data_IF_284391107159
#
_entry.id   IF_284391107159
#
_cell.length_a   1.000
_cell.length_b   1.000
_cell.length_c   1.000
_cell.angle_alpha   90.00
_cell.angle_beta   90.00
_cell.angle_gamma   90.00
#
_symmetry.space_group_name_H-M   'P 1'
#
loop_
_entity.id
_entity.type
_entity.pdbx_description
1 polymer ?
#
# COMPACT_ATOMS: atom_id res chain seq x y z
N UNK A 1 -8.51 12.80 14.08
CA UNK A 1 -8.89 11.02 14.17
C UNK A 1 -7.17 10.07 14.38
N UNK A 2 -6.57 10.77 15.18
CA UNK A 2 -5.23 10.46 14.82
C UNK A 2 -4.82 8.51 15.12
N UNK A 3 -5.44 8.26 16.09
CA UNK A 3 -5.46 6.81 16.67
C UNK A 3 -5.96 5.92 15.33
N UNK A 4 -6.79 5.72 14.60
CA UNK A 4 -7.11 5.12 13.78
C UNK A 4 -6.64 5.26 12.41
N UNK A 5 -5.71 6.07 12.43
CA UNK A 5 -4.80 6.66 10.97
C UNK A 5 -3.01 5.49 11.24
N UNK A 6 -3.33 6.01 12.99
CA UNK A 6 -1.79 5.07 13.10
C UNK A 6 -2.48 3.31 13.30
N UNK A 7 -3.14 3.55 13.29
CA UNK A 7 -3.52 1.30 13.16
C UNK A 7 -3.57 1.28 12.12
N UNK A 8 -3.38 2.29 11.14
CA UNK A 8 -3.38 1.88 9.52
C UNK A 8 -1.86 1.76 9.10
N UNK A 9 -1.61 3.16 9.02
CA UNK A 9 0.23 2.36 8.32
C UNK A 9 1.02 4.20 9.52
N UNK A 10 1.81 3.85 9.83
CA UNK A 10 2.57 5.05 10.56
C UNK A 10 2.71 6.62 9.52
N UNK A 11 3.22 6.07 8.31
CA UNK A 11 3.09 7.56 7.43
C UNK A 11 2.22 8.42 6.97
N UNK A 12 0.55 7.85 7.90
CA UNK A 12 -0.51 8.90 7.68
C UNK A 12 -0.71 9.92 8.62
N UNK A 13 0.62 9.70 9.53
CA UNK A 13 0.57 10.86 10.52
C UNK A 13 1.68 12.04 9.86
N UNK A 14 1.64 13.03 10.09
CA UNK A 14 2.25 14.21 9.57
C UNK A 14 3.72 14.28 10.14
N UNK A 15 4.48 14.39 9.29
CA UNK A 15 6.17 14.42 9.87
C UNK A 15 6.77 12.92 9.87
N UNK A 16 5.96 11.97 9.66
CA UNK A 16 6.46 10.37 10.22
C UNK A 16 7.13 10.08 8.93
N UNK A 17 7.11 10.69 7.86
CA UNK A 17 7.66 10.07 6.73
C UNK A 17 9.18 10.53 6.96
N UNK A 18 10.23 9.34 6.95
CA UNK A 18 11.29 9.77 6.85
C UNK A 18 12.11 9.88 5.23
N UNK A 19 12.95 11.16 5.17
CA UNK A 19 13.59 11.82 4.44
C UNK A 19 14.86 10.89 4.00
N UNK A 20 14.51 9.88 3.23
CA UNK A 20 15.63 8.78 2.72
C UNK A 20 15.99 9.28 1.56
N UNK A 21 17.24 9.28 1.15
CA UNK A 21 17.49 9.82 -0.42
C UNK A 21 17.70 8.91 -1.31
N UNK A 22 17.56 7.34 -0.57
CA UNK A 22 17.42 5.98 -1.53
C UNK A 22 16.09 5.26 -1.26
N UNK A 23 15.62 5.71 -2.31
CA UNK A 23 13.79 4.90 -2.55
C UNK A 23 13.68 3.50 -1.81
N UNK A 24 15.07 2.66 -2.32
CA UNK A 24 15.05 1.16 -1.53
C UNK A 24 14.55 0.86 -0.44
N UNK A 25 15.72 1.96 0.47
CA UNK A 25 15.82 1.78 1.73
C UNK A 25 14.41 2.41 2.03
N UNK A 26 13.98 3.52 1.75
CA UNK A 26 12.70 4.01 1.98
C UNK A 26 11.65 3.06 2.03
N UNK A 27 11.23 2.61 0.76
CA UNK A 27 10.42 1.10 0.63
C UNK A 27 10.41 0.10 1.77
N UNK A 28 11.73 -0.03 1.96
CA UNK A 28 11.77 -1.31 3.31
C UNK A 28 11.57 -1.26 4.65
N UNK A 29 11.67 0.15 4.68
CA UNK A 29 11.02 1.20 6.10
C UNK A 29 9.75 1.01 6.27
N UNK A 30 8.80 1.78 4.90
CA UNK A 30 7.71 1.82 4.90
C UNK A 30 6.66 0.35 4.90
N UNK A 31 7.30 -0.62 4.00
CA UNK A 31 6.77 -1.82 4.26
C UNK A 31 7.32 -2.50 6.08
N UNK A 32 8.15 -2.44 6.75
CA UNK A 32 8.74 -2.71 7.85
C UNK A 32 8.02 -2.14 9.05
N UNK A 33 7.39 -0.99 8.29
CA UNK A 33 6.46 -0.28 9.61
C UNK A 33 4.92 -0.25 9.82
N UNK A 34 4.71 -1.42 9.04
CA UNK A 34 3.33 -1.65 9.18
C UNK A 34 2.54 -3.37 9.06
N UNK A 35 2.43 -3.90 10.20
CA UNK A 35 2.42 -5.35 9.76
C UNK A 35 1.14 -5.95 8.88
N UNK A 36 0.55 -5.00 9.06
CA UNK A 36 -0.84 -5.24 7.59
C UNK A 36 -0.22 -5.15 6.20
N UNK A 37 1.01 -4.30 6.11
CA UNK A 37 1.29 -4.06 4.30
C UNK A 37 2.48 -5.71 4.77
N UNK A 38 2.85 -5.57 5.69
CA UNK A 38 3.83 -7.10 5.55
C UNK A 38 3.09 -8.47 5.21
N UNK A 39 2.27 -8.44 5.73
CA UNK A 39 1.25 -9.74 5.64
C UNK A 39 0.22 -9.30 4.61
N UNK A 40 -0.14 -8.42 4.14
CA UNK A 40 -0.42 -8.24 2.26
C UNK A 40 0.22 -8.75 1.35
N UNK A 41 1.33 -8.28 1.72
CA UNK A 41 2.91 -8.65 0.52
C UNK A 41 3.01 -10.05 0.62
N UNK A 42 2.49 -10.72 1.32
CA UNK A 42 2.99 -11.99 1.79
C UNK A 42 1.90 -12.64 0.95
N UNK A 43 0.54 -12.16 1.35
CA UNK A 43 -0.34 -12.87 0.61
C UNK A 43 -0.89 -12.36 -1.37
N UNK A 44 -0.02 -10.83 -1.02
CA UNK A 44 -0.34 -10.58 -2.74
C UNK A 44 0.08 -11.81 -3.67
N UNK A 45 1.88 -12.10 -3.22
CA UNK A 45 2.30 -13.35 -3.67
C UNK A 45 1.82 -14.29 -4.20
N UNK A 46 1.12 -14.84 -3.08
CA UNK A 46 0.42 -16.14 -3.53
C UNK A 46 -0.72 -16.28 -4.42
N UNK A 47 -1.69 -14.93 -4.21
CA UNK A 47 -2.46 -14.79 -4.95
C UNK A 47 -2.63 -14.35 -6.19
N UNK A 48 -1.26 -13.50 -6.81
CA UNK A 48 -0.41 -13.67 -8.07
C UNK A 48 -0.91 -14.75 -8.45
N UNK A 49 0.50 -15.77 -8.07
CA UNK A 49 0.82 -16.90 -8.42
C UNK A 49 -0.79 -17.85 -8.70
N UNK A 50 -2.13 -17.61 -7.87
CA UNK A 50 -2.98 -18.12 -7.78
C UNK A 50 -4.10 -17.61 -9.25
N UNK A 51 -3.49 -16.07 -9.83
CA UNK A 51 -4.11 -15.52 -10.63
C UNK A 51 -5.81 -15.07 -10.21
N UNK A 52 -5.86 -15.10 -8.51
CA UNK A 52 -6.39 -14.10 -8.31
C UNK A 52 -6.99 -13.31 -8.45
N UNK A 53 -8.21 -11.94 -8.61
CA UNK A 53 -8.10 -10.94 -8.47
C UNK A 53 -8.65 -10.26 -7.00
N UNK A 54 -8.13 -9.32 -6.43
CA UNK A 54 -8.22 -8.89 -5.46
C UNK A 54 -8.88 -7.40 -5.16
N UNK A 55 -9.31 -6.89 -4.21
CA UNK A 55 -10.00 -5.86 -4.04
C UNK A 55 -9.84 -5.05 -3.06
N UNK A 56 -9.27 -4.36 -2.65
CA UNK A 56 -9.03 -3.16 -1.58
C UNK A 56 -9.96 -2.19 -1.09
N UNK A 57 -10.20 -1.78 -0.25
CA UNK A 57 -10.98 -1.13 -0.21
C UNK A 57 -10.58 -0.27 1.66
N UNK A 58 -10.54 1.04 1.11
CA UNK A 58 -10.08 1.40 2.29
C UNK A 58 -10.87 3.46 2.59
N UNK A 59 -11.26 3.08 4.17
CA UNK A 59 -12.02 4.36 4.41
C UNK A 59 -11.14 5.99 4.18
N UNK A 60 -10.29 5.64 4.26
CA UNK A 60 -8.79 6.59 4.33
C UNK A 60 -8.40 6.81 2.90
N UNK A 61 -8.45 8.08 1.76
CA UNK A 61 -7.77 8.39 0.57
C UNK A 61 -6.17 8.05 0.78
N UNK A 62 -5.65 8.75 1.39
CA UNK A 62 -4.01 8.83 1.87
C UNK A 62 -3.63 7.42 1.63
N UNK A 63 -4.13 6.47 2.43
CA UNK A 63 -4.04 4.81 2.32
C UNK A 63 -4.11 4.40 1.20
N UNK A 64 -5.10 4.41 0.17
CA UNK A 64 -4.86 4.73 -1.20
C UNK A 64 -3.79 5.17 -1.95
N UNK A 65 -2.96 6.18 -1.50
CA UNK A 65 -1.80 6.56 -2.58
C UNK A 65 -0.84 6.14 -2.07
N UNK A 66 -0.54 5.67 -0.64
CA UNK A 66 0.26 4.76 -0.36
C UNK A 66 0.19 3.51 -0.92
N UNK A 67 -0.76 2.70 -0.82
CA UNK A 67 -1.06 1.61 -1.37
C UNK A 67 -0.58 1.35 -2.84
N UNK A 68 -0.98 2.61 -3.42
CA UNK A 68 -0.51 3.08 -5.06
C UNK A 68 1.02 2.29 -5.31
N UNK A 69 1.85 3.50 -4.42
CA UNK A 69 3.43 3.58 -4.25
C UNK A 69 3.74 2.45 -4.00
N UNK A 70 3.27 1.51 -2.91
CA UNK A 70 3.33 0.06 -2.80
C UNK A 70 3.32 -0.89 -4.33
N UNK A 71 2.32 -0.45 -5.05
CA UNK A 71 2.43 -1.32 -6.09
C UNK A 71 3.25 -0.97 -7.12
N UNK A 72 3.72 0.27 -7.42
CA UNK A 72 4.36 0.84 -8.58
C UNK A 72 6.08 -0.14 -7.90
N UNK A 73 6.48 -0.12 -7.32
CA UNK A 73 7.60 -0.88 -6.68
C UNK A 73 7.38 -1.97 -6.74
N UNK A 74 6.79 -2.82 -6.53
CA UNK A 74 6.43 -4.10 -5.80
C UNK A 74 5.89 -4.94 -7.32
N UNK A 75 5.15 -4.43 -7.80
CA UNK A 75 4.45 -5.03 -9.07
C UNK A 75 4.92 -4.38 -10.57
N UNK A 76 5.80 -4.25 -10.51
CA UNK A 76 6.47 -4.40 -12.01
C UNK A 76 5.87 -5.98 -13.03
N UNK A 77 5.47 -5.22 -14.23
CA UNK A 77 4.52 -6.21 -15.03
C UNK A 77 3.21 -6.84 -14.92
N UNK A 78 2.11 -6.04 -15.49
CA UNK A 78 1.02 -6.63 -15.66
C UNK A 78 -0.72 -6.07 -15.19
N UNK A 79 -0.82 -5.34 -14.52
CA UNK A 79 -1.62 -4.88 -13.63
C UNK A 79 -2.66 -3.39 -14.15
N UNK A 80 -3.24 -3.36 -14.91
CA UNK A 80 -3.59 -2.38 -15.23
C UNK A 80 -4.81 -2.07 -13.88
N UNK A 81 -4.20 -1.05 -12.79
CA UNK A 81 -4.21 -0.69 -11.72
C UNK A 81 -5.67 0.83 -12.44
N UNK A 82 -6.60 0.08 -12.50
CA UNK A 82 -7.83 0.93 -12.66
C UNK A 82 -8.12 1.46 -11.17
N UNK A 83 -7.53 2.73 -10.97
CA UNK A 83 -7.79 3.67 -9.99
C UNK A 83 -8.87 4.55 -10.05
N UNK A 84 -10.56 3.71 -9.44
CA UNK A 84 -11.70 4.61 -9.78
C UNK A 84 -11.96 5.18 -8.12
N UNK A 85 -11.16 6.79 -8.94
CA UNK A 85 -10.92 8.19 -7.95
C UNK A 85 -12.78 8.45 -7.29
N UNK A 86 -13.55 7.90 -8.09
CA UNK A 86 -15.36 8.18 -7.23
C UNK A 86 -15.58 7.40 -6.33
N UNK A 87 -14.69 5.96 -6.75
CA UNK A 87 -15.43 4.59 -5.64
C UNK A 87 -14.30 4.21 -4.16
N UNK A 88 -13.50 4.68 -3.95
CA UNK A 88 -12.29 4.38 -2.85
C UNK A 88 -12.45 3.03 -2.96
N UNK A 89 -11.87 2.79 -4.65
CA UNK A 89 -11.27 1.25 -4.59
C UNK A 89 -10.25 1.14 -5.43
N UNK A 90 -9.31 0.11 -4.93
CA UNK A 90 -8.48 -0.76 -5.68
C UNK A 90 -8.25 -2.08 -6.24
N UNK A 91 -8.48 -2.41 -7.48
CA UNK A 91 -9.11 -3.77 -8.28
C UNK A 91 -7.43 -4.05 -8.56
N UNK A 92 -7.49 -5.52 -8.10
CA UNK A 92 -6.07 -6.13 -8.35
C UNK A 92 -6.58 -7.25 -9.45
#
# INVERSE_FOLDING_TARGET
MELRKLCCHPYMLQGVQPDLKDEKESYKQFLESSGKLQLLDKMMVKLKEQGHRVLIYSQFQHMLDLLEDYCVYKVVSHLTTCYDMRSKEIIF
#
